data_IF_870867375585
#
_entry.id   IF_870867375585
#
_cell.length_a   1.000
_cell.length_b   1.000
_cell.length_c   1.000
_cell.angle_alpha   90.00
_cell.angle_beta   90.00
_cell.angle_gamma   90.00
#
_symmetry.space_group_name_H-M   'P 1'
#
loop_
_entity.id
_entity.type
_entity.pdbx_description
1 polymer ?
#
# COMPACT_ATOMS: atom_id res chain seq x y z
N UNK A 1 8.60 4.00 5.91
CA UNK A 1 8.15 4.08 6.58
C UNK A 1 7.13 2.98 6.66
N UNK A 2 6.09 2.67 5.26
CA UNK A 2 5.57 1.05 5.07
C UNK A 2 6.43 0.41 3.88
N UNK A 3 7.11 1.07 2.95
CA UNK A 3 7.96 0.90 1.84
C UNK A 3 9.52 -0.23 2.90
N UNK A 4 9.49 0.78 3.88
CA UNK A 4 11.05 0.19 4.69
C UNK A 4 10.51 -0.55 5.51
N UNK A 5 9.50 -0.72 6.53
CA UNK A 5 8.88 -1.83 6.91
C UNK A 5 8.46 -3.12 6.76
N UNK A 6 8.17 -3.05 5.28
CA UNK A 6 8.08 -4.30 4.57
C UNK A 6 9.12 -4.86 3.56
N UNK A 7 10.56 -3.86 3.86
CA UNK A 7 11.46 -4.61 2.63
C UNK A 7 11.76 -4.13 1.34
N UNK A 8 10.46 -3.63 0.99
CA UNK A 8 10.45 -3.18 -0.45
C UNK A 8 11.94 -2.21 -1.26
N UNK A 9 13.00 -3.23 -1.26
CA UNK A 9 13.91 -2.52 -1.75
C UNK A 9 13.63 -2.10 -3.06
N UNK A 10 13.36 -3.06 -3.93
CA UNK A 10 12.84 -2.83 -5.22
C UNK A 10 12.22 -1.71 -6.23
N UNK A 11 11.10 -1.27 -4.90
CA UNK A 11 10.26 -0.27 -5.31
C UNK A 11 10.93 1.18 -4.83
N UNK A 12 10.81 2.22 -5.90
CA UNK A 12 11.22 3.00 -6.14
C UNK A 12 10.46 4.61 -6.41
N UNK A 13 9.44 4.96 -5.25
CA UNK A 13 9.34 6.28 -5.46
C UNK A 13 9.49 7.43 -6.00
N UNK A 14 10.45 7.48 -6.46
CA UNK A 14 11.03 8.90 -7.39
C UNK A 14 10.69 7.83 -9.12
N UNK A 15 10.45 6.73 -9.52
CA UNK A 15 9.92 6.13 -10.55
C UNK A 15 8.59 6.46 -11.32
N UNK A 16 7.70 6.99 -9.67
CA UNK A 16 6.48 7.15 -9.73
C UNK A 16 6.17 8.56 -10.43
N UNK A 17 7.31 9.49 -10.56
CA UNK A 17 7.18 11.41 -11.20
C UNK A 17 6.48 11.08 -12.48
N UNK A 18 7.31 10.01 -12.78
CA UNK A 18 7.07 10.35 -14.75
C UNK A 18 5.41 9.89 -15.14
N UNK A 19 4.68 9.17 -13.72
CA UNK A 19 3.49 8.54 -14.06
C UNK A 19 2.27 9.65 -14.60
N UNK A 20 2.05 10.14 -15.72
CA UNK A 20 0.84 11.43 -16.60
C UNK A 20 -0.46 11.11 -15.71
N UNK A 21 -0.82 9.89 -15.37
CA UNK A 21 -2.17 9.21 -14.73
C UNK A 21 -2.28 8.04 -14.21
N UNK A 22 -3.08 8.22 -12.91
CA UNK A 22 -2.76 7.15 -12.06
C UNK A 22 -2.81 5.53 -12.78
N UNK A 23 -4.14 5.46 -14.51
CA UNK A 23 -4.01 4.14 -14.65
C UNK A 23 -2.22 3.51 -15.09
N UNK A 24 -1.61 5.24 -15.32
CA UNK A 24 -0.07 4.75 -15.68
C UNK A 24 0.42 4.46 -14.93
N UNK A 25 0.17 5.00 -13.67
CA UNK A 25 1.15 4.52 -12.76
C UNK A 25 0.84 2.75 -12.23
N UNK A 26 -0.22 2.50 -11.74
CA UNK A 26 -0.75 1.30 -11.77
C UNK A 26 -0.05 0.68 -12.64
N UNK A 27 -0.34 0.75 -13.66
CA UNK A 27 0.02 -0.33 -14.91
C UNK A 27 1.46 -0.63 -14.89
N UNK A 28 2.48 0.60 -14.76
CA UNK A 28 3.31 0.66 -14.45
C UNK A 28 4.07 -0.23 -13.29
N UNK A 29 3.56 -0.45 -12.34
CA UNK A 29 3.83 -0.94 -11.09
C UNK A 29 3.64 -2.37 -10.99
N UNK A 30 2.08 -2.19 -11.77
CA UNK A 30 1.66 -4.24 -11.90
C UNK A 30 2.40 -4.47 -12.90
N UNK A 31 2.92 -4.66 -14.20
CA UNK A 31 3.59 -4.51 -14.77
C UNK A 31 5.36 -5.01 -14.70
N UNK A 32 5.54 -3.85 -13.68
CA UNK A 32 7.28 -4.00 -12.92
C UNK A 32 7.87 -5.34 -12.81
N UNK A 33 8.50 -5.85 -13.80
CA UNK A 33 9.16 -7.31 -13.78
C UNK A 33 10.09 -7.31 -12.22
N UNK A 34 9.54 -7.57 -11.14
CA UNK A 34 10.22 -7.51 -10.02
C UNK A 34 9.96 -8.58 -8.85
N UNK A 35 10.18 -8.77 -8.16
CA UNK A 35 10.27 -10.31 -7.11
C UNK A 35 9.02 -9.64 -6.20
N UNK A 36 8.76 -8.13 -5.91
CA UNK A 36 7.49 -7.42 -5.40
C UNK A 36 6.45 -6.93 -5.90
N UNK A 37 6.23 -7.12 -7.38
CA UNK A 37 5.49 -6.85 -8.01
C UNK A 37 3.72 -7.17 -7.48
N UNK A 38 3.96 -8.65 -6.92
CA UNK A 38 2.30 -8.94 -6.90
C UNK A 38 2.09 -8.62 -5.49
N UNK A 39 3.30 -8.73 -4.16
CA UNK A 39 2.50 -8.07 -3.44
C UNK A 39 2.70 -6.08 -3.57
N UNK A 40 3.61 -6.02 -4.15
CA UNK A 40 3.29 -4.13 -4.45
C UNK A 40 1.60 -4.18 -5.20
N UNK A 41 1.23 -4.80 -6.00
CA UNK A 41 0.09 -4.53 -6.46
C UNK A 41 -1.30 -5.03 -5.67
N UNK A 42 -1.17 -5.85 -4.63
CA UNK A 42 -2.50 -5.90 -3.33
C UNK A 42 -1.97 -4.34 -2.11
N UNK A 43 -0.52 -4.16 -2.04
CA UNK A 43 -0.61 -3.30 -1.39
C UNK A 43 -0.63 -1.99 -1.90
N UNK A 44 -0.61 -1.42 -3.20
CA UNK A 44 -1.05 -0.46 -3.65
C UNK A 44 -3.03 -0.30 -3.41
N UNK A 45 -3.84 -1.37 -3.59
CA UNK A 45 -5.10 -2.12 -3.40
C UNK A 45 -5.23 -1.16 -2.22
N UNK A 46 -4.87 -2.24 -0.77
CA UNK A 46 -4.99 -1.78 0.53
C UNK A 46 -4.93 -0.50 0.95
N UNK A 47 -3.76 0.49 0.83
CA UNK A 47 -3.78 2.08 0.39
C UNK A 47 -4.44 2.77 0.37
N UNK A 48 -4.55 2.32 -1.24
CA UNK A 48 -5.92 3.01 -2.10
C UNK A 48 -7.55 3.11 -1.14
N UNK A 49 -7.55 1.88 -0.73
CA UNK A 49 -8.62 1.74 0.39
C UNK A 49 -8.80 2.67 1.74
N UNK A 50 -7.64 2.34 2.48
CA UNK A 50 -7.30 3.17 3.66
C UNK A 50 -7.86 4.94 3.55
N UNK A 51 -7.21 5.10 2.23
CA UNK A 51 -6.94 6.65 1.87
C UNK A 51 -8.04 6.77 1.65
N UNK A 52 -8.89 5.88 0.93
CA UNK A 52 -10.65 6.35 0.29
C UNK A 52 -12.01 6.85 1.78
N UNK A 53 -11.44 5.54 2.69
CA UNK A 53 -11.90 5.17 3.87
C UNK A 53 -11.77 6.55 4.92
N UNK A 54 -10.15 7.37 4.71
CA UNK A 54 -9.87 7.99 5.00
C UNK A 54 -10.88 9.51 5.14
N UNK A 55 -10.78 9.47 3.59
CA UNK A 55 -11.72 10.87 2.67
C UNK A 55 -12.84 10.95 2.97
N UNK A 56 -13.59 9.80 2.73
CA UNK A 56 -15.02 9.34 3.32
C UNK A 56 -15.78 9.99 4.76
N UNK A 57 -14.69 9.55 5.87
CA UNK A 57 -14.56 9.68 6.90
C UNK A 57 -14.87 11.13 7.26
N UNK A 58 -13.44 11.95 6.68
CA UNK A 58 -13.79 13.40 6.71
C UNK A 58 -14.52 14.16 5.76
N UNK A 59 -15.11 13.50 4.93
CA UNK A 59 -16.23 14.36 4.16
C UNK A 59 -17.55 14.21 4.95
N UNK A 60 -17.94 13.03 5.17
CA UNK A 60 -19.24 12.78 5.36
C UNK A 60 -19.93 12.20 6.90
N UNK A 61 -18.89 12.45 7.50
CA UNK A 61 -18.37 12.52 9.18
C UNK A 61 -18.28 13.37 10.16
N UNK A 62 -16.76 14.09 9.32
CA UNK A 62 -16.06 15.56 9.54
C UNK A 62 -15.62 14.70 10.76
N UNK A 63 -14.60 14.02 10.47
CA UNK A 63 -13.97 13.24 11.19
C UNK A 63 -12.09 13.38 10.20
N UNK A 64 -11.39 13.89 10.82
CA UNK A 64 -9.85 14.25 9.96
C UNK A 64 -9.01 13.36 11.48
N UNK A 65 -8.30 12.43 10.53
CA UNK A 65 -7.24 11.77 11.71
C UNK A 65 -5.68 11.87 10.97
N UNK A 66 -5.02 12.19 11.81
CA UNK A 66 -3.37 12.50 11.10
C UNK A 66 -2.75 11.37 10.62
N UNK A 67 -1.68 11.59 9.83
CA UNK A 67 -1.18 10.36 8.55
C UNK A 67 -0.81 9.24 9.23
N UNK A 68 -0.08 9.63 10.59
CA UNK A 68 0.09 8.37 11.44
C UNK A 68 -0.60 7.86 11.62
N UNK A 69 -2.10 8.11 11.89
CA UNK A 69 -3.03 7.41 11.99
C UNK A 69 -3.15 6.19 10.97
N UNK A 70 -3.69 7.01 9.78
CA UNK A 70 -3.95 5.73 8.54
C UNK A 70 -2.59 5.10 8.32
N UNK A 71 -1.39 5.24 8.38
CA UNK A 71 -0.36 4.53 8.43
C UNK A 71 -0.58 3.43 9.28
N UNK A 72 -0.64 3.23 10.51
CA UNK A 72 -1.16 2.24 11.56
C UNK A 72 -2.14 1.92 11.13
N UNK A 73 -3.50 2.21 10.46
CA UNK A 73 -4.37 1.03 9.94
C UNK A 73 -3.87 0.49 8.73
N UNK A 74 -3.09 1.01 7.70
CA UNK A 74 -2.64 0.29 6.92
C UNK A 74 -1.80 -0.77 7.18
N UNK A 75 -0.81 -0.70 8.19
CA UNK A 75 0.13 -1.93 8.75
C UNK A 75 -0.96 -3.25 9.61
N UNK A 76 -1.64 -2.94 10.15
CA UNK A 76 -2.82 -3.16 10.65
C UNK A 76 -3.18 -4.26 9.90
N UNK A 77 -4.17 -3.86 8.51
CA UNK A 77 -5.07 -4.28 7.52
C UNK A 77 -3.70 -5.15 7.15
N UNK A 78 -2.60 -4.71 6.62
CA UNK A 78 -1.71 -5.62 5.93
C UNK A 78 -1.02 -6.83 7.01
N UNK A 79 -1.39 -6.72 7.80
CA UNK A 79 -0.71 -8.04 9.10
C UNK A 79 -2.13 -8.96 8.48
N UNK A 80 -3.51 -8.02 8.92
CA UNK A 80 -4.81 -9.06 8.91
C UNK A 80 -4.91 -9.86 7.73
N UNK A 81 -4.69 -8.94 6.53
CA UNK A 81 -5.09 -10.05 5.31
C UNK A 81 -3.49 -10.85 5.13
N UNK A 82 -2.35 -10.43 5.28
CA UNK A 82 -1.12 -11.89 5.77
C UNK A 82 -1.74 -13.05 6.37
N UNK A 83 -2.27 -12.65 7.76
CA UNK A 83 -2.83 -13.72 8.43
C UNK A 83 -3.98 -14.88 7.76
N UNK A 84 -4.85 -13.65 7.20
CA UNK A 84 -6.40 -14.71 6.23
C UNK A 84 -5.76 -15.30 4.71
N UNK A 85 -4.35 -15.58 4.49
CA UNK A 85 -3.81 -16.10 3.42
C UNK A 85 -3.76 -14.98 2.46
N UNK A 86 -2.90 -13.68 2.50
CA UNK A 86 -2.61 -13.59 1.60
C UNK A 86 -1.64 -13.43 1.31
N UNK A 87 -1.31 -14.96 0.38
CA UNK A 87 0.54 -15.21 0.23
C UNK A 87 1.34 -14.06 0.19
N UNK A 88 0.92 -13.28 -0.86
CA UNK A 88 1.99 -12.09 -1.39
C UNK A 88 2.23 -11.37 -0.54
N UNK A 89 1.31 -11.16 0.17
CA UNK A 89 1.65 -10.11 1.28
C UNK A 89 2.31 -10.72 2.31
N UNK A 90 1.73 -12.15 2.74
CA UNK A 90 3.02 -12.72 4.00
C UNK A 90 3.81 -13.12 3.30
N UNK A 91 4.57 -13.10 2.24
CA UNK A 91 6.40 -13.08 1.84
C UNK A 91 6.85 -11.52 1.97
N UNK A 92 6.27 -10.67 2.23
CA UNK A 92 7.09 -9.63 2.04
C UNK A 92 6.60 -9.04 4.10
N UNK A 93 6.34 -9.82 4.76
CA UNK A 93 6.01 -9.46 6.24
C UNK A 93 7.41 -9.36 6.94
N UNK A 94 7.63 -8.59 7.56
CA UNK A 94 8.98 -8.77 8.92
C UNK A 94 8.69 -10.41 9.54
N UNK A 95 9.27 -11.04 9.68
CA UNK A 95 9.18 -11.95 10.67
C UNK A 95 9.72 -11.75 11.96
N UNK A 96 9.27 -12.35 12.84
CA UNK A 96 9.63 -12.06 14.15
C UNK A 96 10.75 -12.75 14.47
#
# INVERSE_FOLDING_TARGET
MIKDWLGLHDVHPSDWSDATSVKKWWSHNANKKTQSRRPLASLMLLISWEVWKERNARIFRNNVVPVGVVVARIKEETLLWSIAGARHLNNIMPRE
#
